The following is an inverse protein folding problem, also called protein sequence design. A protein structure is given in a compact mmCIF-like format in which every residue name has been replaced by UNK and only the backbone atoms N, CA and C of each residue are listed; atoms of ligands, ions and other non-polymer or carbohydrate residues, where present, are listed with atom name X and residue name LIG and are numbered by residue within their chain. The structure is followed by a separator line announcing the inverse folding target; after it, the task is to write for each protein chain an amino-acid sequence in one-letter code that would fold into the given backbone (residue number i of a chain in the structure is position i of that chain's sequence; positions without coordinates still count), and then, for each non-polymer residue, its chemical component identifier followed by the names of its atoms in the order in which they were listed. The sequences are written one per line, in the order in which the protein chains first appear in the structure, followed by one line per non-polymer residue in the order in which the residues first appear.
data_IF_756261789390
#
_entry.id   IF_756261789390
#
_cell.length_a   1.000
_cell.length_b   1.000
_cell.length_c   1.000
_cell.angle_alpha   90.00
_cell.angle_beta   90.00
_cell.angle_gamma   90.00
#
_symmetry.space_group_name_H-M   'P 1'
#
loop_
_entity.id
_entity.type
_entity.pdbx_description
1 polymer ?
#
# COMPACT_ATOMS: atom_id res chain seq x y z
N UNK A 1 2.13 4.38 -15.51
CA UNK A 1 3.04 4.20 -14.77
C UNK A 1 4.33 3.40 -15.31
N UNK A 2 5.92 3.62 -15.02
CA UNK A 2 6.68 3.55 -15.87
C UNK A 2 7.41 2.88 -14.74
N UNK A 3 7.54 1.52 -14.52
CA UNK A 3 8.67 0.99 -13.04
C UNK A 3 9.91 1.40 -13.89
N UNK A 4 10.74 2.00 -12.47
CA UNK A 4 12.37 1.99 -12.21
C UNK A 4 12.98 0.94 -12.41
N UNK A 5 12.66 -0.46 -12.08
CA UNK A 5 13.40 -1.55 -12.52
C UNK A 5 12.26 -2.24 -14.02
N UNK A 6 13.08 -1.93 -15.10
CA UNK A 6 12.56 -2.58 -15.95
C UNK A 6 13.48 -3.88 -16.56
N UNK A 7 12.82 -4.59 -16.82
CA UNK A 7 13.42 -6.47 -17.36
C UNK A 7 13.35 -6.93 -18.77
N UNK A 8 12.43 -5.90 -19.44
CA UNK A 8 12.67 -6.26 -20.94
C UNK A 8 13.92 -6.73 -21.41
N UNK A 9 14.04 -8.25 -21.89
CA UNK A 9 14.84 -8.91 -22.40
C UNK A 9 15.46 -9.70 -21.52
N UNK A 10 15.46 -9.01 -20.54
CA UNK A 10 16.52 -9.29 -19.47
C UNK A 10 16.22 -10.98 -18.56
N UNK A 11 14.87 -11.30 -18.31
CA UNK A 11 13.96 -12.57 -18.40
C UNK A 11 13.53 -13.59 -19.43
N UNK A 12 14.58 -14.71 -19.68
CA UNK A 12 13.61 -15.60 -20.34
C UNK A 12 12.28 -16.08 -19.95
N UNK A 13 11.52 -16.45 -21.35
CA UNK A 13 10.14 -17.43 -20.56
C UNK A 13 9.58 -17.07 -20.00
N UNK A 14 9.40 -15.42 -19.90
CA UNK A 14 8.38 -14.31 -19.21
C UNK A 14 7.86 -14.14 -20.71
N UNK A 15 6.10 -14.05 -20.48
CA UNK A 15 5.44 -13.26 -21.52
C UNK A 15 5.98 -11.28 -21.06
N UNK A 16 5.80 -10.88 -22.07
CA UNK A 16 5.44 -9.06 -21.78
C UNK A 16 4.87 -8.58 -20.82
N UNK A 17 3.10 -8.79 -20.76
CA UNK A 17 2.79 -9.36 -19.24
C UNK A 17 3.40 -9.18 -18.16
N UNK A 18 3.79 -10.46 -17.97
CA UNK A 18 4.51 -11.34 -16.92
C UNK A 18 6.20 -10.19 -16.46
N UNK A 19 6.33 -9.73 -17.34
CA UNK A 19 7.55 -8.63 -17.28
C UNK A 19 7.56 -7.58 -16.75
N UNK A 20 6.04 -6.58 -17.43
CA UNK A 20 5.55 -5.67 -16.40
C UNK A 20 4.95 -5.60 -15.04
N UNK A 21 4.38 -7.02 -14.95
CA UNK A 21 4.02 -7.40 -13.45
C UNK A 21 5.20 -7.38 -12.93
N UNK A 22 6.29 -7.88 -12.56
CA UNK A 22 7.32 -8.21 -12.10
C UNK A 22 8.26 -6.29 -11.69
N UNK A 23 8.19 -6.34 -12.92
CA UNK A 23 8.82 -4.26 -13.23
C UNK A 23 8.09 -3.58 -11.91
N UNK A 24 6.80 -3.40 -12.04
CA UNK A 24 6.08 -2.91 -11.23
C UNK A 24 6.30 -3.23 -9.64
N UNK A 25 5.96 -5.01 -9.11
CA UNK A 25 6.23 -5.09 -7.65
C UNK A 25 7.35 -5.10 -7.65
N UNK A 26 8.32 -5.39 -8.40
CA UNK A 26 10.00 -4.70 -7.78
C UNK A 26 10.12 -3.30 -7.83
N UNK A 27 9.99 -2.31 -8.61
CA UNK A 27 9.35 -1.24 -7.98
C UNK A 27 9.21 -0.60 -7.08
N UNK A 28 8.04 -1.17 -6.62
CA UNK A 28 6.98 -1.41 -5.22
C UNK A 28 8.19 -1.34 -4.16
N UNK A 29 8.45 -2.84 -4.45
CA UNK A 29 9.17 -2.88 -3.03
C UNK A 29 10.57 -2.06 -3.15
N UNK A 30 11.20 -1.84 -4.27
CA UNK A 30 12.63 -1.01 -4.16
C UNK A 30 12.14 0.36 -3.64
N UNK A 31 10.80 0.87 -3.50
CA UNK A 31 10.87 2.39 -3.23
C UNK A 31 10.00 2.46 -1.64
N UNK A 32 8.90 0.88 -1.51
CA UNK A 32 8.14 0.95 -0.22
C UNK A 32 8.90 1.10 1.27
N UNK A 33 10.47 0.78 1.29
CA UNK A 33 11.01 1.36 2.70
C UNK A 33 10.99 3.09 2.35
N UNK A 34 11.20 3.86 1.39
CA UNK A 34 11.23 5.20 1.75
C UNK A 34 10.04 5.86 1.71
N UNK A 35 9.08 5.28 1.77
CA UNK A 35 7.87 5.87 1.45
C UNK A 35 6.75 5.14 2.17
N UNK A 36 7.19 4.10 3.11
CA UNK A 36 6.42 3.69 3.89
C UNK A 36 6.21 4.26 5.73
N UNK A 37 6.05 5.32 5.18
CA UNK A 37 6.24 6.73 6.26
C UNK A 37 5.03 6.30 7.48
N UNK A 38 5.35 6.60 8.84
CA UNK A 38 4.70 6.50 9.58
C UNK A 38 3.09 7.35 9.75
N UNK A 39 1.74 6.67 9.88
CA UNK A 39 0.83 7.60 9.74
C UNK A 39 0.65 8.02 10.79
N UNK A 40 -0.48 9.26 11.23
CA UNK A 40 -0.90 9.93 12.32
C UNK A 40 -2.20 9.16 12.73
N UNK A 41 -2.50 8.94 13.89
CA UNK A 41 -3.69 8.42 14.32
C UNK A 41 -4.91 9.39 13.72
N UNK A 42 -4.26 10.63 14.20
CA UNK A 42 -5.59 11.54 13.35
C UNK A 42 -5.89 11.16 12.13
N UNK A 43 -4.76 10.48 11.11
CA UNK A 43 -5.10 10.31 9.60
C UNK A 43 -6.05 9.73 9.18
N UNK A 44 -5.57 8.75 10.28
CA UNK A 44 -6.19 7.12 10.00
C UNK A 44 -8.00 7.30 10.68
N UNK A 45 -7.99 7.95 11.47
CA UNK A 45 -9.32 8.45 12.16
C UNK A 45 -10.33 9.40 11.11
N UNK A 46 -9.25 10.65 10.27
CA UNK A 46 -10.12 11.02 9.28
C UNK A 46 -10.29 10.12 7.67
N UNK A 47 -9.57 9.39 7.35
CA UNK A 47 -10.15 8.50 6.97
C UNK A 47 -11.20 7.67 6.76
N UNK A 48 -11.32 7.37 8.12
CA UNK A 48 -12.42 6.52 8.47
C UNK A 48 -13.94 7.28 8.52
N UNK A 49 -13.79 8.73 9.12
CA UNK A 49 -14.76 9.55 8.71
C UNK A 49 -14.85 9.91 7.59
N UNK A 50 -13.99 9.82 6.40
CA UNK A 50 -14.33 10.02 5.23
C UNK A 50 -14.88 8.79 4.04
N UNK A 51 -14.93 7.94 4.81
CA UNK A 51 -15.46 6.79 4.45
C UNK A 51 -17.13 6.20 4.65
N UNK A 52 -17.06 7.32 5.88
CA UNK A 52 -18.48 6.93 6.19
C UNK A 52 -18.82 6.11 7.11
N UNK A 53 -17.70 5.19 8.01
CA UNK A 53 -17.57 4.47 9.04
C UNK A 53 -17.93 4.95 10.21
N UNK A 54 -17.84 4.09 11.49
CA UNK A 54 -18.97 4.65 12.70
C UNK A 54 -17.79 3.97 14.14
N UNK A 55 -18.29 4.48 15.04
CA UNK A 55 -17.25 3.88 16.17
C UNK A 55 -15.96 3.41 15.98
N UNK A 56 -15.40 4.30 15.63
CA UNK A 56 -14.19 4.10 14.93
C UNK A 56 -13.00 4.49 15.69
N UNK A 57 -12.45 3.42 16.35
CA UNK A 57 -11.05 3.76 17.40
C UNK A 57 -9.74 2.88 16.74
N UNK A 58 -8.53 3.89 16.78
CA UNK A 58 -7.62 4.17 16.35
C UNK A 58 -6.21 3.89 17.31
N UNK A 59 -5.72 2.81 17.26
CA UNK A 59 -4.37 2.83 18.29
C UNK A 59 -2.60 2.76 17.41
N UNK A 60 -2.08 2.89 18.18
CA UNK A 60 -1.02 2.49 17.97
C UNK A 60 -0.38 0.83 18.16
N UNK A 61 -0.70 -0.06 17.35
CA UNK A 61 -0.19 -1.80 17.46
C UNK A 61 1.42 -1.77 17.59
N UNK A 62 1.38 -3.05 17.80
CA UNK A 62 2.85 -4.01 17.39
C UNK A 62 3.43 -3.53 16.03
N UNK A 63 2.72 -3.52 15.23
CA UNK A 63 3.65 -3.36 13.90
C UNK A 63 2.84 -2.04 13.18
N UNK A 64 2.21 -1.09 13.58
CA UNK A 64 2.21 0.08 13.12
C UNK A 64 0.51 0.64 13.99
N UNK A 65 -0.07 1.62 13.18
CA UNK A 65 -1.64 1.45 13.24
C UNK A 65 -2.69 0.83 13.43
N UNK A 66 -3.66 0.47 14.32
CA UNK A 66 -5.00 -0.68 14.23
C UNK A 66 -6.24 0.25 13.79
N UNK A 67 -6.51 0.07 13.01
CA UNK A 67 -7.95 1.38 13.20
C UNK A 67 -9.26 -0.05 12.89
N UNK A 68 -10.48 -0.31 14.23
CA UNK A 68 -11.55 -0.93 14.13
C UNK A 68 -12.87 0.45 14.02
N UNK A 69 -13.60 -0.36 13.10
CA UNK A 69 -14.62 0.62 13.05
C UNK A 69 -15.92 -0.19 12.20
N UNK A 70 -17.33 0.31 12.10
CA UNK A 70 -17.99 -0.22 11.10
C UNK A 70 -19.03 0.62 10.04
N UNK A 71 -19.29 -0.14 9.40
CA UNK A 71 -20.24 0.69 8.40
C UNK A 71 -21.55 1.12 9.20
N UNK A 72 -22.37 2.12 8.41
CA UNK A 72 -23.55 2.50 9.04
C UNK A 72 -24.49 1.62 8.24
N UNK A 73 -25.56 1.12 9.26
CA UNK A 73 -26.13 -0.11 8.49
C UNK A 73 -27.58 0.60 7.90
#
# INVERSE_FOLDING_TARGET
MVPLKDYRGALPGLTPQQVLEWSVLDTFDALSPEHDHPQYLTTMKKWCEEAGLVDIDVQRGGNGIEVRARTRG
#
